data_IF_757645499309
#
_entry.id   IF_757645499309
#
_cell.length_a   1.000
_cell.length_b   1.000
_cell.length_c   1.000
_cell.angle_alpha   90.00
_cell.angle_beta   90.00
_cell.angle_gamma   90.00
#
_symmetry.space_group_name_H-M   'P 1'
#
loop_
_entity.id
_entity.type
_entity.pdbx_description
1 polymer ?
#
# COMPACT_ATOMS: atom_id res chain seq x y z
N UNK A 1 6.03 -34.14 25.17
CA UNK A 1 6.32 -34.12 24.17
C UNK A 1 5.51 -32.39 24.53
N UNK A 2 6.14 -31.18 24.10
CA UNK A 2 5.70 -30.00 24.77
C UNK A 2 4.50 -29.08 23.30
N UNK A 3 3.68 -29.26 23.76
CA UNK A 3 2.67 -28.59 22.20
C UNK A 3 3.72 -27.21 22.06
N UNK A 4 3.94 -27.13 20.89
CA UNK A 4 4.65 -25.75 19.94
C UNK A 4 2.97 -25.04 19.47
N UNK A 5 2.20 -24.76 20.43
CA UNK A 5 1.27 -23.68 20.09
C UNK A 5 2.26 -22.40 19.99
N UNK A 6 1.94 -21.84 18.92
CA UNK A 6 2.04 -20.56 18.16
C UNK A 6 1.95 -19.79 19.58
N UNK A 7 2.42 -18.70 20.14
CA UNK A 7 2.20 -17.91 21.05
C UNK A 7 1.31 -16.46 20.57
N UNK A 8 0.24 -15.93 20.98
CA UNK A 8 -0.66 -15.27 20.83
C UNK A 8 0.04 -13.74 20.99
N UNK A 9 1.09 -13.74 21.70
CA UNK A 9 1.26 -12.38 21.67
C UNK A 9 2.91 -12.50 21.75
N UNK A 10 3.53 -11.81 21.05
CA UNK A 10 5.25 -11.08 21.02
C UNK A 10 5.94 -10.14 21.43
N UNK A 11 6.95 -10.04 21.74
CA UNK A 11 7.79 -8.94 22.49
C UNK A 11 7.50 -7.94 21.83
N UNK A 12 7.64 -6.38 21.19
CA UNK A 12 7.80 -5.47 20.07
C UNK A 12 9.70 -5.51 19.78
N UNK A 13 9.95 -5.38 18.72
CA UNK A 13 11.21 -5.52 17.95
C UNK A 13 10.97 -4.88 16.95
N UNK A 14 12.14 -3.34 16.79
CA UNK A 14 11.85 -2.61 15.65
C UNK A 14 13.46 -2.60 15.38
N UNK A 15 13.22 -2.24 13.89
CA UNK A 15 14.13 -2.07 13.46
C UNK A 15 14.33 -0.85 12.74
N UNK A 16 15.70 -0.06 12.75
CA UNK A 16 15.33 1.46 12.18
C UNK A 16 15.18 1.38 10.59
N UNK A 17 14.62 0.17 9.82
CA UNK A 17 13.95 -0.05 8.60
C UNK A 17 12.61 0.23 8.47
N UNK A 18 12.14 -0.04 10.06
CA UNK A 18 10.47 0.41 9.77
C UNK A 18 9.97 1.24 10.49
N UNK A 19 11.24 2.25 10.84
CA UNK A 19 11.11 3.88 11.00
C UNK A 19 10.81 4.18 9.54
N UNK A 20 11.86 4.01 8.91
CA UNK A 20 12.53 4.63 7.06
C UNK A 20 11.08 3.99 6.20
N UNK A 21 10.77 2.87 6.94
CA UNK A 21 9.78 2.53 6.02
C UNK A 21 8.54 3.02 5.84
N UNK A 22 8.05 3.69 6.88
CA UNK A 22 6.55 4.56 7.67
C UNK A 22 6.66 5.94 7.40
N UNK A 23 8.15 6.72 7.14
CA UNK A 23 8.16 7.85 6.59
C UNK A 23 8.23 7.85 4.98
N UNK A 24 8.97 7.26 4.27
CA UNK A 24 8.45 7.09 3.46
C UNK A 24 7.14 6.78 2.65
N UNK A 25 6.21 5.76 2.96
CA UNK A 25 4.96 5.63 3.09
C UNK A 25 4.10 6.97 3.09
N UNK A 26 4.39 8.08 4.42
CA UNK A 26 3.83 8.60 4.67
C UNK A 26 4.13 9.67 3.29
N UNK A 27 5.26 9.94 3.07
CA UNK A 27 5.59 10.89 1.85
C UNK A 27 5.41 10.53 0.41
N UNK A 28 4.84 9.32 0.48
CA UNK A 28 4.87 8.58 -0.90
C UNK A 28 3.27 8.94 -0.90
N UNK A 29 2.19 9.05 -0.15
CA UNK A 29 0.63 9.54 -0.14
C UNK A 29 0.92 10.72 -0.64
N UNK A 30 1.41 11.99 -0.71
CA UNK A 30 1.59 13.38 -1.25
C UNK A 30 1.33 13.47 -2.63
N UNK A 31 2.33 12.78 -3.52
CA UNK A 31 2.20 12.84 -4.69
C UNK A 31 0.98 12.20 -5.52
N UNK A 32 0.31 11.09 -5.20
CA UNK A 32 -0.47 10.07 -5.30
C UNK A 32 -1.91 11.02 -5.08
N UNK A 33 -2.07 11.64 -3.82
CA UNK A 33 -3.15 12.72 -3.57
C UNK A 33 -3.21 13.63 -4.55
N UNK A 34 -1.67 14.27 -5.14
CA UNK A 34 -1.72 15.25 -5.96
C UNK A 34 -2.34 15.07 -7.33
N UNK A 35 -2.14 14.20 -7.78
CA UNK A 35 -2.59 13.04 -8.99
C UNK A 35 -4.24 12.96 -9.18
N UNK A 36 -4.49 12.31 -8.23
CA UNK A 36 -5.81 12.35 -8.17
C UNK A 36 -6.68 12.85 -8.12
N UNK A 37 -6.37 14.57 -7.54
CA UNK A 37 -7.15 15.77 -7.11
C UNK A 37 -6.85 16.23 -8.59
N UNK A 38 -5.70 16.38 -9.42
CA UNK A 38 -5.05 16.55 -10.87
C UNK A 38 -6.09 16.27 -11.92
N UNK A 39 -6.14 14.54 -11.59
CA UNK A 39 -6.85 13.75 -12.52
C UNK A 39 -8.69 14.19 -12.61
N UNK A 40 -9.50 14.57 -11.22
CA UNK A 40 -10.58 15.47 -11.00
C UNK A 40 -10.86 16.22 -11.62
N UNK A 41 -10.23 17.11 -11.41
CA UNK A 41 -10.57 18.93 -11.49
C UNK A 41 -9.69 19.11 -12.59
N UNK A 42 -8.81 18.40 -13.56
CA UNK A 42 -8.20 19.29 -14.50
C UNK A 42 -9.03 18.97 -16.31
N UNK A 43 -9.55 19.40 -17.03
CA UNK A 43 -9.74 19.41 -18.19
C UNK A 43 -9.00 18.69 -19.34
N UNK A 44 -8.10 18.94 -18.95
CA UNK A 44 -7.14 18.41 -19.89
C UNK A 44 -6.45 16.99 -20.06
N UNK A 45 -7.12 16.54 -18.71
CA UNK A 45 -7.05 14.94 -18.43
C UNK A 45 -8.28 14.86 -18.93
N UNK A 46 -9.42 15.44 -18.89
CA UNK A 46 -10.40 15.14 -19.74
C UNK A 46 -10.35 14.42 -21.38
N UNK A 47 -9.54 15.34 -22.03
CA UNK A 47 -9.13 15.08 -23.54
C UNK A 47 -8.65 13.75 -23.27
N UNK A 48 -7.59 12.94 -22.61
CA UNK A 48 -7.28 11.60 -22.97
C UNK A 48 -8.28 10.81 -21.67
N UNK A 49 -9.18 10.45 -22.02
CA UNK A 49 -10.15 9.22 -21.13
C UNK A 49 -9.73 8.19 -20.54
N UNK A 50 -8.59 7.50 -21.19
CA UNK A 50 -8.14 6.13 -20.71
C UNK A 50 -6.94 6.57 -19.65
N UNK A 51 -6.09 7.31 -20.30
CA UNK A 51 -4.76 7.85 -19.48
C UNK A 51 -5.86 7.94 -17.64
N UNK A 52 -6.42 9.15 -18.07
CA UNK A 52 -7.41 9.82 -16.71
C UNK A 52 -7.55 8.70 -15.86
N UNK A 53 -8.42 7.52 -16.12
CA UNK A 53 -8.77 6.34 -15.96
C UNK A 53 -7.65 5.70 -15.02
N UNK A 54 -6.84 5.16 -15.83
CA UNK A 54 -5.66 4.55 -15.35
C UNK A 54 -4.69 5.15 -14.47
N UNK A 55 -4.40 6.36 -14.35
CA UNK A 55 -3.94 6.74 -13.14
C UNK A 55 -4.44 7.42 -12.25
N UNK A 56 -6.26 7.87 -12.10
CA UNK A 56 -7.11 7.66 -10.92
C UNK A 56 -6.58 6.45 -9.96
N UNK A 57 -7.28 4.82 -11.22
CA UNK A 57 -6.85 3.51 -10.29
C UNK A 57 -5.28 3.37 -9.61
N UNK A 58 -4.77 3.62 -10.30
CA UNK A 58 -2.88 3.66 -9.71
C UNK A 58 -3.12 4.37 -8.76
N UNK A 59 -3.44 5.71 -8.40
CA UNK A 59 -2.92 6.58 -7.90
C UNK A 59 -3.94 6.22 -6.32
N UNK A 60 -5.19 5.77 -6.55
CA UNK A 60 -6.03 5.24 -5.46
C UNK A 60 -5.67 3.91 -4.89
N UNK A 61 -5.14 3.03 -5.52
CA UNK A 61 -4.59 2.09 -5.33
C UNK A 61 -3.53 2.05 -3.98
N UNK A 62 -2.34 2.97 -4.83
CA UNK A 62 -1.02 3.33 -4.22
C UNK A 62 -1.37 4.11 -2.93
N UNK A 63 -2.53 4.83 -2.80
CA UNK A 63 -2.88 5.80 -1.56
C UNK A 63 -3.33 4.27 -0.30
N UNK A 64 -3.89 3.58 -0.98
CA UNK A 64 -4.18 2.60 -0.24
C UNK A 64 -3.66 1.81 0.38
N UNK A 65 -2.26 1.09 -0.50
CA UNK A 65 -1.46 0.34 0.15
C UNK A 65 -0.21 1.45 1.10
N UNK A 66 -0.04 2.49 0.57
CA UNK A 66 0.90 3.10 1.40
C UNK A 66 -0.18 3.66 2.84
N UNK A 67 -1.07 3.73 2.96
CA UNK A 67 -2.37 3.38 4.34
C UNK A 67 -2.13 2.60 5.05
N UNK A 68 -1.89 1.32 4.50
CA UNK A 68 -2.16 -0.20 5.12
C UNK A 68 -0.27 -0.44 5.82
N UNK A 69 0.33 0.04 4.88
CA UNK A 69 2.32 0.04 5.81
C UNK A 69 1.62 1.09 6.52
N UNK A 70 1.33 1.92 6.90
CA UNK A 70 1.83 3.38 7.31
C UNK A 70 0.97 2.77 9.18
N UNK A 71 -0.46 1.86 9.18
CA UNK A 71 -1.09 1.45 9.93
C UNK A 71 -0.20 0.35 10.80
N UNK A 72 0.47 -0.35 9.83
CA UNK A 72 1.01 -1.52 10.30
C UNK A 72 2.27 -0.86 11.10
N UNK A 73 3.72 -0.42 10.42
CA UNK A 73 4.38 0.25 10.95
C UNK A 73 3.84 1.04 12.11
N UNK A 74 3.10 1.89 11.94
CA UNK A 74 2.58 2.91 13.26
C UNK A 74 1.87 1.98 14.27
N UNK A 75 1.52 1.10 13.80
CA UNK A 75 0.86 -0.46 15.35
C UNK A 75 2.10 -0.86 15.49
N UNK A 76 3.17 -1.40 14.75
CA UNK A 76 4.65 -2.14 15.36
C UNK A 76 5.33 -1.04 16.51
N UNK A 77 5.39 0.50 16.09
CA UNK A 77 5.58 1.76 16.31
C UNK A 77 5.13 1.64 18.05
N UNK A 78 4.05 1.77 17.60
CA UNK A 78 3.60 2.19 19.10
C UNK A 78 3.69 0.80 19.92
N UNK A 79 3.24 -0.16 20.09
CA UNK A 79 3.51 -0.99 20.78
C UNK A 79 5.03 -1.27 21.50
N UNK A 80 5.85 -0.84 20.41
CA UNK A 80 7.47 -0.87 21.30
C UNK A 80 7.50 0.50 22.13
N UNK A 81 6.99 1.89 21.54
CA UNK A 81 7.21 2.56 22.90
C UNK A 81 6.19 2.77 23.94
N UNK A 82 4.98 2.00 23.89
CA UNK A 82 4.38 1.55 24.92
C UNK A 82 4.56 0.40 25.81
N UNK A 83 5.36 -0.02 25.11
CA UNK A 83 6.14 -1.66 25.88
C UNK A 83 4.98 -2.93 25.84
N UNK A 84 3.99 -2.60 24.75
CA UNK A 84 2.87 -3.66 24.73
C UNK A 84 3.32 -4.63 23.55
N UNK A 85 2.82 -5.82 24.29
CA UNK A 85 3.03 -6.76 23.24
C UNK A 85 2.54 -6.64 22.08
N UNK A 86 3.12 -7.25 21.06
CA UNK A 86 2.29 -7.47 19.67
C UNK A 86 1.06 -8.36 19.69
N UNK A 87 -0.29 -8.37 19.29
CA UNK A 87 -0.87 -10.05 18.81
C UNK A 87 -0.29 -10.11 17.17
N UNK A 88 -0.16 -11.54 17.84
CA UNK A 88 0.19 -12.68 16.35
C UNK A 88 -1.30 -12.23 15.24
N UNK A 89 -1.88 -12.45 15.86
CA UNK A 89 -3.18 -12.76 15.12
C UNK A 89 -3.04 -11.26 14.00
N UNK A 90 -2.81 -10.14 14.98
CA UNK A 90 -3.16 -8.90 14.05
C UNK A 90 -2.02 -8.58 13.25
N UNK A 91 -1.06 -9.45 13.25
CA UNK A 91 0.33 -9.20 12.28
C UNK A 91 0.31 -10.06 11.18
N UNK A 92 -0.44 -11.03 11.54
CA UNK A 92 -1.01 -12.51 10.35
C UNK A 92 -2.31 -11.02 9.86
N UNK A 93 -3.37 -11.30 9.85
CA UNK A 93 -3.91 -9.86 9.37
C UNK A 93 -3.04 -8.99 8.40
N UNK A 94 -2.49 -8.33 8.83
CA UNK A 94 -1.71 -7.37 8.04
C UNK A 94 -0.91 -7.89 6.80
N UNK A 95 0.08 -9.07 6.90
CA UNK A 95 0.72 -9.24 7.00
C UNK A 95 -0.27 -10.28 5.30
N UNK A 96 -1.35 -10.80 6.05
CA UNK A 96 -2.30 -10.85 4.48
C UNK A 96 -2.73 -9.82 3.58
N UNK A 97 -3.07 -8.91 4.11
CA UNK A 97 -3.67 -7.99 3.68
C UNK A 97 -2.75 -7.37 2.72
N UNK A 98 -1.16 -7.41 3.13
CA UNK A 98 -0.21 -6.24 2.46
C UNK A 98 -0.12 -7.12 1.67
N UNK A 99 0.24 -8.41 1.15
CA UNK A 99 0.22 -9.15 0.34
C UNK A 99 -1.09 -9.42 -1.21
N UNK A 100 -1.93 -9.61 -0.46
CA UNK A 100 -3.33 -9.05 -1.07
C UNK A 100 -2.82 -7.80 -2.05
N UNK A 101 -3.00 -6.31 -1.19
CA UNK A 101 -3.02 -5.07 -1.93
C UNK A 101 -1.62 -5.06 -3.27
N UNK A 102 -0.55 -5.54 -2.48
CA UNK A 102 0.71 -5.60 -3.25
C UNK A 102 0.54 -6.36 -5.07
N UNK A 103 0.10 -7.25 -4.62
CA UNK A 103 -0.56 -8.44 -5.49
C UNK A 103 -1.97 -7.80 -6.70
N UNK A 104 -2.46 -6.88 -6.31
CA UNK A 104 -3.74 -6.06 -6.47
C UNK A 104 -2.76 -4.94 -7.77
N UNK A 105 -2.14 -4.45 -6.80
CA UNK A 105 -1.07 -3.04 -7.68
C UNK A 105 0.01 -3.80 -8.98
N UNK A 106 0.05 -4.82 -8.82
CA UNK A 106 1.29 -5.51 -9.50
C UNK A 106 0.12 -5.88 -10.56
N UNK A 107 -0.88 -6.52 -10.62
CA UNK A 107 -1.78 -7.49 -11.67
C UNK A 107 -2.16 -5.74 -12.64
N UNK A 108 -2.94 -4.86 -11.43
CA UNK A 108 -3.09 -3.72 -11.85
C UNK A 108 -2.66 -2.94 -12.74
N UNK A 109 -0.99 -2.61 -12.59
CA UNK A 109 -0.02 -2.34 -13.45
C UNK A 109 0.24 -2.96 -14.60
N UNK A 110 0.57 -4.37 -14.54
CA UNK A 110 0.65 -5.52 -15.85
C UNK A 110 -0.69 -5.29 -16.70
N UNK A 111 -2.11 -4.97 -16.01
CA UNK A 111 -2.86 -4.90 -16.92
C UNK A 111 -3.36 -3.53 -17.68
N UNK A 112 -3.05 -2.27 -17.01
CA UNK A 112 -3.14 -1.32 -17.56
C UNK A 112 -2.27 -1.32 -18.17
N UNK A 113 -0.46 -1.59 -18.49
CA UNK A 113 0.10 -1.15 -19.15
C UNK A 113 0.02 -2.20 -20.44
N UNK A 114 -0.28 -3.38 -20.49
CA UNK A 114 -1.32 -4.06 -21.80
C UNK A 114 -1.60 -3.32 -22.37
N UNK A 115 -2.66 -2.44 -21.45
CA UNK A 115 -3.87 -1.66 -22.07
C UNK A 115 -3.50 -1.13 -22.78
N UNK A 116 -2.59 -0.14 -22.44
CA UNK A 116 -2.07 1.33 -22.90
C UNK A 116 -1.02 0.87 -24.52
N UNK A 117 -0.29 -0.44 -24.39
CA UNK A 117 0.38 -1.26 -25.51
C UNK A 117 -0.95 -1.27 -26.19
N UNK A 118 -1.53 -1.93 -26.49
CA UNK A 118 -2.36 -2.61 -27.39
C UNK A 118 -3.24 -1.13 -28.01
N UNK A 119 -3.68 -0.31 -27.42
CA UNK A 119 -4.46 1.26 -27.61
C UNK A 119 -2.66 1.83 -28.08
N UNK A 120 -1.92 2.09 -28.19
CA UNK A 120 -0.77 3.05 -28.95
C UNK A 120 -0.56 1.68 -30.46
N UNK A 121 -0.34 0.33 -29.92
CA UNK A 121 0.38 0.04 -31.54
C UNK A 121 -1.10 -0.33 -32.42
N UNK A 122 -1.80 0.03 -32.46
CA UNK A 122 -3.16 0.51 -33.29
C UNK A 122 -3.63 -1.46 -33.83
N UNK A 123 -3.61 -2.09 -33.21
CA UNK A 123 -4.34 -3.58 -34.27
C UNK A 123 -6.24 -3.29 -33.42
#
# INVERSE_FOLDING_TARGET
MANLTVPEYIDPTIEFQDYQALILCSVAILPNMYFLHRCIKYKLFSKRKYLKVMTMIMSSQCIVNFTVHILFYGYLINCYHTNSNICVENCENFSTSDIEVEQILTVTLIYLSSLLLFLVSGI
#
